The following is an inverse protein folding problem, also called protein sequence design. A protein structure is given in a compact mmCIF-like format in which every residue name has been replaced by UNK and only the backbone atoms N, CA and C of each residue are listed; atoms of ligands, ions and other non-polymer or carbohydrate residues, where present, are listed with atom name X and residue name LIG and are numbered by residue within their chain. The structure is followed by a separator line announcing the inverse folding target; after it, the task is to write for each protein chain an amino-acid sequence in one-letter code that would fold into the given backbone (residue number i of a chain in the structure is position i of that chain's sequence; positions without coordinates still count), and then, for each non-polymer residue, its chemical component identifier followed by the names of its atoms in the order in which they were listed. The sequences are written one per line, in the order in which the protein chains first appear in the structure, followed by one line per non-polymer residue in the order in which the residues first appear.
data_IF_554605487248
#
_entry.id   IF_554605487248
#
_cell.length_a   1.000
_cell.length_b   1.000
_cell.length_c   1.000
_cell.angle_alpha   90.00
_cell.angle_beta   90.00
_cell.angle_gamma   90.00
#
_symmetry.space_group_name_H-M   'P 1'
#
loop_
_entity.id
_entity.type
_entity.pdbx_description
1 polymer ?
#
# COMPACT_ATOMS: atom_id res chain seq x y z
N UNK A 1 1.74 -8.31 -9.63
CA UNK A 1 0.03 -9.12 -10.48
C UNK A 1 0.61 -10.72 -11.11
N UNK A 2 -0.25 -11.35 -10.80
CA UNK A 2 -0.30 -12.91 -11.49
C UNK A 2 -1.07 -12.92 -12.70
N UNK A 3 -0.47 -13.44 -13.50
CA UNK A 3 -1.24 -13.25 -14.32
C UNK A 3 -1.09 -15.00 -15.50
N UNK A 4 -1.94 -15.13 -16.46
CA UNK A 4 -2.20 -16.76 -16.84
C UNK A 4 -2.75 -16.44 -18.03
N UNK A 5 -2.23 -16.64 -19.42
CA UNK A 5 -2.79 -17.38 -20.69
C UNK A 5 -3.47 -18.47 -20.76
N UNK A 6 -4.53 -18.90 -20.72
CA UNK A 6 -4.80 -20.37 -20.95
C UNK A 6 -6.09 -20.31 -22.37
N UNK A 7 -5.88 -21.20 -22.61
CA UNK A 7 -6.59 -22.23 -23.95
C UNK A 7 -7.91 -22.78 -23.80
N UNK A 8 -8.63 -22.77 -24.57
CA UNK A 8 -9.60 -23.43 -23.85
C UNK A 8 -10.86 -23.94 -25.13
N UNK A 9 -11.54 -24.85 -25.23
CA UNK A 9 -12.77 -24.98 -26.54
C UNK A 9 -13.67 -24.30 -26.40
N UNK A 10 -14.09 -23.40 -25.32
CA UNK A 10 -15.01 -22.58 -25.06
C UNK A 10 -14.30 -21.19 -24.45
N UNK A 11 -14.75 -20.00 -24.46
CA UNK A 11 -14.07 -18.84 -23.51
C UNK A 11 -14.32 -19.27 -22.03
N UNK A 12 -15.38 -19.93 -21.71
CA UNK A 12 -15.47 -19.99 -20.25
C UNK A 12 -14.38 -21.69 -19.99
N UNK A 13 -14.56 -22.51 -21.09
CA UNK A 13 -13.45 -23.74 -20.14
C UNK A 13 -11.89 -23.24 -20.06
N UNK A 14 -11.49 -22.33 -21.08
CA UNK A 14 -10.57 -21.40 -21.26
C UNK A 14 -10.17 -20.63 -19.92
N UNK A 15 -11.55 -19.57 -19.28
CA UNK A 15 -11.25 -19.08 -18.09
C UNK A 15 -11.15 -20.08 -17.29
N UNK A 16 -11.98 -20.96 -16.76
CA UNK A 16 -11.85 -22.05 -15.83
C UNK A 16 -10.40 -22.61 -15.96
N UNK A 17 -9.69 -22.80 -16.83
CA UNK A 17 -8.65 -23.34 -16.50
C UNK A 17 -7.62 -22.51 -16.18
N UNK A 18 -7.55 -21.39 -16.62
CA UNK A 18 -6.73 -19.72 -15.99
C UNK A 18 -7.17 -19.69 -14.48
N UNK A 19 -8.22 -19.97 -13.70
CA UNK A 19 -8.86 -19.58 -12.88
C UNK A 19 -8.04 -20.39 -11.77
N UNK A 20 -7.76 -22.05 -12.13
CA UNK A 20 -7.48 -22.97 -11.39
C UNK A 20 -5.89 -22.65 -11.46
N UNK A 21 -5.46 -22.60 -12.64
CA UNK A 21 -3.91 -22.53 -12.45
C UNK A 21 -3.19 -21.12 -11.59
N UNK A 22 -4.31 -20.09 -11.68
CA UNK A 22 -4.14 -19.27 -10.58
C UNK A 22 -4.18 -19.44 -8.93
N UNK A 23 -5.41 -20.08 -9.20
CA UNK A 23 -5.52 -20.82 -7.69
C UNK A 23 -7.07 -19.56 -6.87
N UNK A 24 -7.36 -18.95 -7.92
CA UNK A 24 -8.04 -17.84 -7.36
C UNK A 24 -9.96 -17.88 -7.93
N UNK A 25 -10.64 -17.27 -7.32
CA UNK A 25 -12.26 -17.06 -8.09
C UNK A 25 -12.36 -15.96 -8.99
N UNK A 26 -13.55 -15.91 -9.79
CA UNK A 26 -13.88 -15.25 -10.79
C UNK A 26 -13.96 -14.04 -10.19
N UNK A 27 -14.47 -13.57 -8.95
CA UNK A 27 -14.63 -12.14 -8.56
C UNK A 27 -13.43 -11.81 -7.93
N UNK A 28 -11.80 -12.37 -8.07
CA UNK A 28 -10.60 -12.48 -7.71
C UNK A 28 -10.20 -11.63 -9.16
N UNK A 29 -10.47 -12.08 -10.32
CA UNK A 29 -9.81 -11.60 -11.27
C UNK A 29 -10.64 -10.76 -12.38
N UNK A 30 -9.54 -10.21 -13.19
CA UNK A 30 -9.62 -9.39 -14.52
C UNK A 30 -9.31 -10.74 -15.46
N UNK A 31 -10.47 -10.37 -16.29
CA UNK A 31 -10.41 -11.57 -17.28
C UNK A 31 -10.49 -10.49 -18.71
N UNK A 32 -9.27 -10.92 -19.70
CA UNK A 32 -9.37 -10.21 -21.28
C UNK A 32 -9.51 -11.09 -21.92
N UNK A 33 -10.89 -11.52 -23.21
CA UNK A 33 -10.74 -12.33 -24.17
C UNK A 33 -10.23 -11.68 -25.28
N UNK A 34 -8.74 -12.68 -25.30
CA UNK A 34 -7.58 -12.32 -26.56
C UNK A 34 -8.46 -13.11 -27.91
N UNK A 35 -9.07 -13.48 -28.14
CA UNK A 35 -9.39 -14.75 -28.93
C UNK A 35 -10.66 -15.86 -28.57
N UNK A 36 -12.56 -15.37 -28.87
CA UNK A 36 -13.73 -16.11 -28.51
C UNK A 36 -13.41 -17.47 -29.04
N UNK A 37 -12.23 -17.42 -29.56
CA UNK A 37 -11.99 -19.00 -30.60
C UNK A 37 -13.27 -19.39 -31.60
N UNK A 38 -13.43 -20.53 -32.88
CA UNK A 38 -13.99 -20.30 -33.80
C UNK A 38 -14.69 -22.15 -33.82
N UNK A 39 -15.87 -21.96 -33.37
CA UNK A 39 -16.84 -23.58 -33.73
C UNK A 39 -16.94 -24.05 -35.08
N UNK A 40 -15.89 -25.08 -35.49
CA UNK A 40 -16.08 -25.66 -36.74
C UNK A 40 -17.95 -26.13 -37.33
N UNK A 41 -18.35 -26.19 -38.28
CA UNK A 41 -19.22 -26.90 -38.64
C UNK A 41 -19.09 -28.43 -38.06
N UNK A 42 -20.51 -28.65 -37.62
CA UNK A 42 -20.09 -30.57 -37.44
C UNK A 42 -18.63 -30.85 -36.86
N UNK A 43 -18.01 -29.78 -35.77
CA UNK A 43 -16.90 -30.75 -35.39
C UNK A 43 -15.88 -31.33 -36.44
N UNK A 44 -15.94 -31.41 -37.61
CA UNK A 44 -15.09 -31.83 -38.71
C UNK A 44 -14.19 -30.81 -39.68
N UNK A 45 -14.68 -28.92 -39.12
CA UNK A 45 -13.59 -28.69 -40.12
C UNK A 45 -13.71 -26.97 -39.03
N UNK A 46 -12.01 -26.89 -38.98
CA UNK A 46 -11.67 -25.77 -38.55
C UNK A 46 -12.19 -25.20 -37.14
N UNK A 47 -12.20 -25.96 -36.31
CA UNK A 47 -12.17 -25.37 -34.29
C UNK A 47 -10.95 -24.81 -33.93
N UNK A 48 -11.11 -22.96 -34.40
CA UNK A 48 -10.19 -22.58 -33.07
C UNK A 48 -9.92 -22.49 -31.87
N UNK A 49 -9.13 -22.67 -30.91
CA UNK A 49 -9.29 -22.57 -29.57
C UNK A 49 -10.12 -21.16 -29.28
N UNK A 50 -10.33 -20.87 -27.93
CA UNK A 50 -10.23 -19.70 -27.29
C UNK A 50 -9.17 -19.24 -26.56
N UNK A 51 -8.90 -18.34 -26.24
CA UNK A 51 -7.38 -17.75 -25.83
C UNK A 51 -7.98 -16.59 -25.14
N UNK A 52 -7.39 -16.56 -23.81
CA UNK A 52 -8.03 -15.74 -22.45
C UNK A 52 -7.22 -14.93 -21.78
N UNK A 53 -7.06 -14.16 -20.83
CA UNK A 53 -6.27 -14.00 -20.36
C UNK A 53 -6.52 -13.37 -18.89
N UNK A 54 -6.20 -13.76 -18.19
CA UNK A 54 -6.75 -13.82 -16.30
C UNK A 54 -5.79 -12.97 -15.64
N UNK A 55 -5.65 -12.20 -15.35
CA UNK A 55 -5.18 -11.28 -14.46
C UNK A 55 -5.93 -11.11 -12.45
N UNK A 56 -5.11 -11.94 -11.92
CA UNK A 56 -5.73 -11.94 -10.37
C UNK A 56 -5.88 -10.12 -10.00
N UNK A 57 -6.93 -9.88 -9.74
CA UNK A 57 -7.44 -8.65 -9.36
C UNK A 57 -6.88 -8.24 -7.69
N UNK A 58 -5.42 -7.22 -7.58
CA UNK A 58 -5.23 -7.09 -6.73
C UNK A 58 -5.62 -5.77 -6.22
N UNK A 59 -5.93 -6.31 -4.53
CA UNK A 59 -6.32 -5.24 -3.41
C UNK A 59 -5.39 -4.39 -2.92
N UNK A 60 -4.81 -3.89 -3.54
CA UNK A 60 -3.60 -3.10 -3.04
C UNK A 60 -3.99 -1.96 -1.88
N UNK A 61 -4.60 -1.52 -1.39
CA UNK A 61 -5.18 -1.19 0.16
C UNK A 61 -5.41 -2.24 0.82
N UNK A 62 -6.39 -3.09 1.29
CA UNK A 62 -6.37 -4.46 1.75
C UNK A 62 -4.95 -5.09 1.80
N UNK A 63 -4.38 -4.95 0.78
CA UNK A 63 -2.72 -5.90 1.25
C UNK A 63 -1.77 -4.76 2.24
N UNK A 64 -1.86 -3.89 2.03
CA UNK A 64 -1.22 -2.63 2.57
C UNK A 64 -1.54 -2.46 4.16
N UNK A 65 -3.44 -2.33 4.39
CA UNK A 65 -3.54 -2.26 5.62
C UNK A 65 -2.94 -4.10 6.34
N UNK A 66 -3.23 -4.85 5.91
CA UNK A 66 -2.83 -6.13 6.48
C UNK A 66 -1.12 -6.03 6.66
N UNK A 67 -0.56 -6.03 5.58
CA UNK A 67 1.42 -5.11 6.18
C UNK A 67 1.41 -4.65 6.98
N UNK A 68 0.85 -3.39 7.65
CA UNK A 68 0.90 -2.42 8.51
C UNK A 68 0.33 -3.18 9.17
N UNK A 69 -0.56 -3.79 9.87
CA UNK A 69 -1.28 -4.80 10.81
C UNK A 69 -0.02 -5.57 11.31
N UNK A 70 0.23 -6.32 10.54
CA UNK A 70 1.54 -7.00 10.73
C UNK A 70 3.05 -6.41 11.86
N UNK A 71 3.49 -5.32 11.02
CA UNK A 71 4.00 -4.64 11.25
C UNK A 71 4.25 -4.14 13.10
N UNK A 72 2.74 -3.52 12.85
CA UNK A 72 2.05 -3.01 14.37
C UNK A 72 1.90 -3.93 15.07
N UNK A 73 1.55 -5.13 15.11
CA UNK A 73 1.33 -6.33 16.21
C UNK A 73 2.55 -6.43 16.24
N UNK A 74 4.13 -6.52 15.62
CA UNK A 74 5.02 -6.85 16.44
C UNK A 74 5.30 -6.39 17.60
N UNK A 75 4.73 -4.95 17.93
CA UNK A 75 5.11 -3.96 18.56
C UNK A 75 3.85 -4.32 20.08
N UNK A 76 3.04 -4.20 19.65
CA UNK A 76 1.46 -4.43 20.36
C UNK A 76 0.46 -5.07 19.76
N UNK A 77 0.02 -5.72 20.62
CA UNK A 77 -1.59 -6.72 20.01
C UNK A 77 -2.59 -6.02 20.32
N UNK A 78 -2.34 -4.41 21.34
CA UNK A 78 -3.41 -3.42 21.26
C UNK A 78 -3.42 -2.02 20.51
N UNK A 79 -2.30 -2.59 19.50
CA UNK A 79 -2.41 -1.26 18.19
C UNK A 79 -3.40 -1.56 17.13
N UNK A 80 -3.96 -0.18 16.89
CA UNK A 80 -5.24 -0.44 16.34
C UNK A 80 -5.00 0.52 15.00
N UNK A 81 -5.11 -0.31 13.52
CA UNK A 81 -4.88 0.52 11.98
C UNK A 81 -6.19 0.83 11.69
N UNK A 82 -6.57 2.37 11.16
CA UNK A 82 -7.71 3.00 10.00
C UNK A 82 -7.21 3.14 9.25
N UNK A 83 -7.54 2.51 8.16
CA UNK A 83 -7.15 2.53 6.63
C UNK A 83 -8.09 3.76 6.23
N UNK A 84 -7.93 4.67 5.86
CA UNK A 84 -8.88 5.75 4.70
C UNK A 84 -8.30 6.15 3.55
N UNK A 85 -9.15 6.01 2.48
CA UNK A 85 -8.82 6.24 1.08
C UNK A 85 -9.70 7.65 0.37
N UNK A 86 -8.58 8.87 0.80
CA UNK A 86 -9.16 9.74 -0.03
C UNK A 86 -8.30 9.82 -1.66
N UNK A 87 -9.05 9.96 -2.95
CA UNK A 87 -8.46 10.25 -4.45
C UNK A 87 -7.19 8.90 -4.70
N UNK A 88 -5.96 9.27 -4.60
CA UNK A 88 -4.91 8.52 -4.54
C UNK A 88 -4.17 9.00 -3.33
N UNK A 89 -4.97 9.20 -2.23
CA UNK A 89 -3.44 9.13 -1.13
C UNK A 89 -4.25 8.05 0.33
N UNK A 90 -3.63 7.06 0.77
CA UNK A 90 -4.01 6.21 1.47
C UNK A 90 -3.61 7.17 3.04
N UNK A 91 -4.34 7.10 3.72
CA UNK A 91 -4.29 7.13 5.30
C UNK A 91 -4.27 6.44 6.46
N UNK A 92 -3.00 5.66 7.06
CA UNK A 92 -2.98 4.90 8.15
C UNK A 92 -2.93 5.41 9.60
N UNK A 93 -3.93 5.69 10.43
CA UNK A 93 -4.28 6.24 11.35
C UNK A 93 -3.82 5.01 12.71
N UNK A 94 -2.45 5.11 13.56
CA UNK A 94 -2.06 4.53 14.42
C UNK A 94 -2.77 5.25 15.72
N UNK A 95 -3.67 3.89 16.35
CA UNK A 95 -3.92 4.54 17.80
C UNK A 95 -3.60 3.20 19.14
N UNK A 96 -3.72 3.74 20.41
CA UNK A 96 -3.48 2.48 21.09
C UNK A 96 -2.86 2.70 22.55
N UNK A 97 -2.85 2.02 23.21
CA UNK A 97 -1.80 2.25 24.74
C UNK A 97 -0.22 2.63 24.36
N UNK A 98 0.39 1.36 23.48
CA UNK A 98 1.81 1.75 23.28
C UNK A 98 2.19 2.64 21.90
N UNK A 99 1.40 3.25 21.46
CA UNK A 99 1.57 3.90 20.42
C UNK A 99 3.11 5.51 20.28
N UNK A 100 3.45 5.99 21.71
CA UNK A 100 4.61 6.02 22.02
C UNK A 100 5.65 5.58 21.55
N UNK A 101 5.99 4.41 21.21
CA UNK A 101 6.73 3.22 20.77
C UNK A 101 6.76 3.00 19.39
N UNK A 102 5.70 3.03 18.91
CA UNK A 102 5.51 3.31 17.16
C UNK A 102 5.69 5.04 16.77
N UNK A 103 5.47 6.16 17.85
CA UNK A 103 6.30 7.32 17.42
C UNK A 103 7.43 6.97 17.51
N UNK A 104 8.42 6.40 18.57
CA UNK A 104 10.04 6.46 18.94
C UNK A 104 10.49 7.82 18.69
N UNK A 105 11.98 7.90 18.78
CA UNK A 105 12.70 9.20 19.11
C UNK A 105 12.23 9.91 17.86
N UNK A 106 11.25 11.36 18.07
CA UNK A 106 11.02 12.17 16.92
C UNK A 106 10.03 12.02 16.18
N UNK A 107 9.77 10.93 15.91
CA UNK A 107 8.89 10.21 14.57
C UNK A 107 9.73 8.92 13.88
N UNK A 108 11.10 9.05 14.18
CA UNK A 108 12.03 8.15 13.53
C UNK A 108 11.14 6.50 12.99
N UNK A 109 10.61 5.54 14.27
CA UNK A 109 9.92 4.65 13.71
C UNK A 109 8.32 4.71 12.74
N UNK A 110 7.81 5.97 13.48
CA UNK A 110 6.59 6.27 12.51
C UNK A 110 6.96 6.66 10.62
N UNK A 111 8.13 7.32 10.87
CA UNK A 111 8.73 7.70 9.36
C UNK A 111 8.91 6.68 8.56
N UNK A 112 10.11 5.25 9.53
CA UNK A 112 10.69 3.84 8.79
C UNK A 112 9.15 3.63 8.48
N UNK A 113 8.34 3.18 9.04
CA UNK A 113 6.85 2.49 8.83
C UNK A 113 5.75 3.44 7.58
N UNK A 114 5.97 4.38 7.57
CA UNK A 114 5.80 5.27 6.26
C UNK A 114 5.90 4.74 5.25
N UNK A 115 7.58 4.59 5.01
CA UNK A 115 8.58 4.35 4.29
C UNK A 115 8.35 3.13 3.73
N UNK A 116 8.44 1.67 4.84
CA UNK A 116 7.77 0.69 4.24
C UNK A 116 6.50 0.44 3.36
N UNK A 117 5.53 1.48 4.67
CA UNK A 117 3.90 1.23 3.53
C UNK A 117 4.35 1.81 2.24
N UNK A 118 4.91 3.25 2.15
CA UNK A 118 5.15 3.91 0.81
C UNK A 118 5.69 2.61 -0.24
N UNK A 119 6.47 1.62 -0.15
CA UNK A 119 7.37 0.74 -0.73
C UNK A 119 6.25 -0.44 -1.14
N UNK A 120 5.12 -1.00 0.09
CA UNK A 120 4.76 -2.35 0.46
C UNK A 120 3.87 -1.70 -0.96
N UNK A 121 3.19 -0.53 -0.91
CA UNK A 121 1.66 -0.03 -1.90
C UNK A 121 2.26 -0.63 -3.30
N UNK A 122 3.31 0.01 -3.71
CA UNK A 122 3.64 0.27 -4.81
C UNK A 122 4.13 -1.18 -5.55
N UNK A 123 4.46 -2.50 -4.72
CA UNK A 123 4.36 -3.73 -5.14
C UNK A 123 3.26 -4.34 -5.41
N UNK A 124 1.92 -3.97 -4.74
CA UNK A 124 0.45 -4.36 -5.41
C UNK A 124 -0.46 -2.93 -6.39
N UNK A 125 -0.21 -2.04 -6.39
CA UNK A 125 -0.81 -1.04 -7.05
C UNK A 125 -0.04 -0.98 -8.45
N UNK A 126 -0.75 -0.87 -9.42
CA UNK A 126 -0.38 -0.02 -10.72
C UNK A 126 -0.45 1.25 -11.08
N UNK A 127 -1.51 1.65 -10.16
CA UNK A 127 -1.49 3.51 -10.22
C UNK A 127 -0.43 3.63 -9.06
N UNK A 128 -0.17 4.99 -8.88
CA UNK A 128 0.94 5.87 -7.63
C UNK A 128 -0.24 6.05 -6.78
N UNK A 129 0.11 5.68 -5.23
CA UNK A 129 -0.42 5.92 -4.07
C UNK A 129 0.85 6.58 -3.31
N UNK A 130 0.28 8.01 -2.82
CA UNK A 130 0.99 8.21 -1.23
C UNK A 130 0.50 8.46 -0.03
N UNK A 131 1.33 7.65 0.72
CA UNK A 131 1.04 6.98 1.94
C UNK A 131 1.30 7.78 2.90
N UNK A 132 0.19 8.01 3.69
CA UNK A 132 0.76 8.62 4.93
C UNK A 132 0.39 7.61 6.17
N UNK A 133 1.18 7.67 7.00
CA UNK A 133 0.66 6.91 8.34
C UNK A 133 1.27 7.96 9.30
N UNK A 134 0.37 8.15 10.63
CA UNK A 134 -0.06 9.05 11.73
C UNK A 134 -0.28 8.64 12.71
N UNK A 135 -0.31 9.04 14.11
CA UNK A 135 0.01 8.16 14.76
C UNK A 135 -0.97 9.38 16.28
N UNK A 136 -2.19 9.28 16.20
CA UNK A 136 -2.92 10.20 17.27
C UNK A 136 -2.53 11.87 16.72
N UNK A 137 -2.06 12.09 15.52
CA UNK A 137 -2.17 13.86 14.97
C UNK A 137 -0.69 13.98 15.61
N UNK A 138 0.24 13.22 16.26
CA UNK A 138 1.91 13.28 16.42
C UNK A 138 2.77 14.09 15.79
N UNK A 139 2.32 14.30 14.15
CA UNK A 139 2.95 15.04 13.18
C UNK A 139 2.87 16.60 12.99
N UNK A 140 1.47 16.95 14.02
CA UNK A 140 0.69 18.08 14.05
C UNK A 140 1.46 18.86 15.34
N UNK A 141 1.57 18.31 16.76
CA UNK A 141 2.43 18.17 17.43
C UNK A 141 3.31 18.76 17.35
N UNK A 142 4.47 17.48 17.01
CA UNK A 142 5.63 17.93 16.84
C UNK A 142 6.14 18.77 15.68
N UNK A 143 5.32 18.90 14.59
CA UNK A 143 5.43 20.63 13.91
C UNK A 143 5.17 21.74 14.97
N UNK A 144 4.47 21.98 15.68
CA UNK A 144 4.15 22.94 16.75
C UNK A 144 5.38 23.41 17.76
N UNK A 145 6.15 22.04 18.05
CA UNK A 145 7.13 21.90 19.07
C UNK A 145 8.44 22.58 18.34
N UNK A 146 8.75 22.16 17.32
CA UNK A 146 9.78 22.52 16.17
C UNK A 146 9.69 23.66 15.73
N UNK A 147 8.53 24.67 15.56
CA UNK A 147 8.29 26.10 15.52
C UNK A 147 8.54 26.94 16.72
N UNK A 148 8.65 26.10 18.04
CA UNK A 148 8.54 27.15 19.31
C UNK A 148 10.38 27.18 19.70
N UNK A 149 10.47 25.61 19.46
CA UNK A 149 12.43 25.49 19.48
C UNK A 149 13.00 26.47 18.50
N UNK A 150 12.28 26.86 17.15
CA UNK A 150 13.37 27.30 16.14
C UNK A 150 13.20 29.24 16.94
N UNK A 151 11.94 29.62 17.29
CA UNK A 151 11.66 30.82 18.24
C UNK A 151 12.64 30.82 19.01
N UNK A 152 12.62 30.06 19.67
CA UNK A 152 13.66 30.38 20.98
C UNK A 152 15.16 29.92 20.24
N UNK A 153 15.56 29.63 20.29
CA UNK A 153 16.82 29.30 19.46
C UNK A 153 16.95 30.71 19.10
N UNK A 154 16.32 31.19 17.79
CA UNK A 154 16.66 32.41 17.31
C UNK A 154 16.82 33.93 18.32
N UNK A 155 15.89 34.09 19.03
CA UNK A 155 15.97 34.66 20.19
C UNK A 155 17.28 34.55 21.09
N UNK A 156 18.03 33.32 21.72
CA UNK A 156 18.91 33.07 22.09
C UNK A 156 20.23 33.49 20.94
N UNK A 157 20.06 33.37 20.00
CA UNK A 157 21.12 33.75 18.60
C UNK A 157 20.95 35.17 18.86
N UNK A 158 19.91 35.81 18.86
CA UNK A 158 19.98 37.44 18.85
C UNK A 158 20.63 38.03 20.39
N UNK A 159 20.25 37.58 21.65
CA UNK A 159 20.41 37.83 22.67
C UNK A 159 22.24 37.74 23.13
N UNK A 160 22.53 36.69 22.31
CA UNK A 160 24.39 35.91 22.92
C UNK A 160 24.88 36.59 21.88
N UNK A 161 24.72 36.83 20.78
CA UNK A 161 25.55 37.67 19.48
C UNK A 161 26.36 36.30 18.92
N UNK A 162 25.94 35.18 19.07
CA UNK A 162 26.62 33.72 19.26
C UNK A 162 25.71 32.90 17.98
N UNK A 163 26.26 31.94 17.35
CA UNK A 163 25.83 30.89 16.76
C UNK A 163 25.01 29.90 17.50
N UNK A 164 23.90 29.36 17.00
CA UNK A 164 23.34 28.23 18.24
C UNK A 164 23.29 26.86 17.26
N UNK A 165 24.01 26.19 18.01
CA UNK A 165 23.78 25.00 16.99
C UNK A 165 22.45 23.85 17.74
N UNK A 166 22.05 23.49 16.86
CA UNK A 166 20.75 22.60 16.83
C UNK A 166 21.12 20.84 16.81
N UNK A 167 20.32 20.21 17.52
CA UNK A 167 20.51 18.79 17.18
C UNK A 167 20.31 18.24 16.11
N UNK A 168 21.01 17.30 15.33
CA UNK A 168 20.59 16.58 13.95
C UNK A 168 19.02 16.25 13.94
N UNK A 169 18.23 16.55 12.79
CA UNK A 169 17.23 16.38 12.57
C UNK A 169 16.89 15.55 10.94
N UNK A 170 15.59 14.52 11.54
CA UNK A 170 15.17 14.43 10.04
C UNK A 170 14.92 15.65 9.05
N UNK A 171 15.21 15.47 7.36
CA UNK A 171 14.81 16.79 6.67
C UNK A 171 14.05 16.31 5.89
N UNK A 172 12.47 15.99 6.97
CA UNK A 172 11.47 15.88 6.40
C UNK A 172 10.62 16.56 7.39
#
# INVERSE_FOLDING_TARGET
MRQVTATGQTVDAAVQSALEQLNITEDQAKIEIIDEGKKGILGLFGSKKAIVKVTENEKPVEKLDEYIRKIVQEFDEGLIVETTVHNNQITCELSGEKIAVIIGKRGQTLNAIQYLAQLAIHQFADKYYTVIVDAEGYRSRRKDTLIQLSNRLAERAIQTRRSVKIEPMPSY
#
